data_IF_228974286189
#
_entry.id   IF_228974286189
#
_cell.length_a   1.000
_cell.length_b   1.000
_cell.length_c   1.000
_cell.angle_alpha   90.00
_cell.angle_beta   90.00
_cell.angle_gamma   90.00
#
_symmetry.space_group_name_H-M   'P 1'
#
loop_
_entity.id
_entity.type
_entity.pdbx_description
1 polymer ?
#
# COMPACT_ATOMS: atom_id res chain seq x y z
N UNK A 1 -11.72 13.15 -38.76
CA UNK A 1 -13.18 13.39 -38.58
C UNK A 1 -14.09 12.73 -39.57
N UNK A 2 -13.29 12.59 -40.71
CA UNK A 2 -14.59 11.76 -41.37
C UNK A 2 -14.18 9.83 -41.28
N UNK A 3 -13.27 9.44 -40.57
CA UNK A 3 -13.09 8.06 -40.08
C UNK A 3 -14.13 7.67 -39.09
N UNK A 4 -14.39 8.48 -38.15
CA UNK A 4 -15.14 8.43 -36.80
C UNK A 4 -16.83 8.44 -37.29
N UNK A 5 -17.56 8.84 -38.44
CA UNK A 5 -18.27 9.32 -38.97
C UNK A 5 -19.17 7.82 -39.35
N UNK A 6 -17.98 6.85 -39.97
CA UNK A 6 -17.99 6.18 -40.81
C UNK A 6 -18.25 4.70 -39.54
N UNK A 7 -17.48 4.62 -38.09
CA UNK A 7 -17.63 3.51 -37.41
C UNK A 7 -18.98 3.89 -36.58
N UNK A 8 -19.74 5.17 -36.69
CA UNK A 8 -20.75 5.05 -35.45
C UNK A 8 -22.08 5.00 -36.57
N UNK A 9 -21.73 5.20 -37.93
CA UNK A 9 -23.24 4.56 -38.72
C UNK A 9 -23.38 3.11 -38.79
N UNK A 10 -21.75 2.04 -38.61
CA UNK A 10 -22.12 1.09 -38.54
C UNK A 10 -22.86 0.29 -37.60
N UNK A 11 -21.75 0.90 -36.25
CA UNK A 11 -23.04 0.29 -34.76
C UNK A 11 -24.16 0.85 -35.01
N UNK A 12 -24.96 1.93 -35.24
CA UNK A 12 -26.22 2.14 -35.51
C UNK A 12 -26.78 1.01 -36.54
N UNK A 13 -26.35 0.81 -37.53
CA UNK A 13 -26.59 -0.55 -38.26
C UNK A 13 -26.88 -1.51 -37.42
N UNK A 14 -25.91 -2.12 -36.51
CA UNK A 14 -25.83 -3.50 -35.93
C UNK A 14 -27.52 -3.08 -34.67
N UNK A 15 -28.12 -2.19 -34.32
CA UNK A 15 -28.40 -1.82 -33.05
C UNK A 15 -30.01 -2.02 -33.26
N UNK A 16 -30.22 -1.91 -34.57
CA UNK A 16 -32.06 -2.54 -34.92
C UNK A 16 -31.98 -3.11 -35.89
N UNK A 17 -32.24 -4.32 -35.80
CA UNK A 17 -32.96 -5.34 -36.31
C UNK A 17 -33.74 -5.67 -35.72
N UNK A 18 -34.81 -4.57 -34.95
CA UNK A 18 -36.22 -4.99 -34.07
C UNK A 18 -37.54 -4.64 -35.59
N UNK A 19 -37.72 -6.01 -36.04
CA UNK A 19 -38.91 -5.76 -36.80
C UNK A 19 -40.34 -5.84 -36.30
N UNK A 20 -40.45 -4.31 -36.28
CA UNK A 20 -41.92 -3.09 -35.99
C UNK A 20 -42.42 -3.53 -37.14
N UNK A 21 -43.36 -4.91 -37.48
CA UNK A 21 -44.71 -4.55 -38.00
C UNK A 21 -45.83 -4.39 -37.35
N UNK A 22 -46.48 -2.84 -37.08
CA UNK A 22 -47.56 -2.18 -37.11
C UNK A 22 -47.48 -1.68 -35.82
N UNK A 23 -46.37 -1.02 -35.32
CA UNK A 23 -46.74 0.21 -34.19
C UNK A 23 -46.42 2.00 -34.90
N UNK A 24 -47.86 1.98 -34.68
CA UNK A 24 -47.55 4.13 -35.10
C UNK A 24 -47.22 4.61 -33.60
N UNK A 25 -45.89 4.58 -33.62
CA UNK A 25 -45.53 5.67 -32.27
C UNK A 25 -45.90 7.01 -32.93
N UNK A 26 -46.53 7.98 -31.34
CA UNK A 26 -47.16 9.39 -31.46
C UNK A 26 -45.42 9.95 -31.54
N UNK A 27 -45.59 11.11 -32.22
CA UNK A 27 -44.29 12.18 -32.41
C UNK A 27 -43.66 12.43 -30.84
N UNK A 28 -44.13 12.03 -29.79
CA UNK A 28 -43.81 12.38 -28.40
C UNK A 28 -42.56 11.41 -27.74
N UNK A 29 -42.48 10.14 -28.36
CA UNK A 29 -41.64 9.27 -28.19
C UNK A 29 -40.33 9.70 -28.37
N UNK A 30 -40.30 9.80 -29.88
CA UNK A 30 -38.88 10.48 -30.49
C UNK A 30 -38.19 11.29 -29.71
N UNK A 31 -39.00 12.75 -29.10
CA UNK A 31 -38.51 13.76 -28.48
C UNK A 31 -37.45 13.01 -27.17
N UNK A 32 -38.52 12.44 -26.05
CA UNK A 32 -37.70 12.10 -24.85
C UNK A 32 -36.15 11.12 -25.53
N UNK A 33 -36.25 10.32 -26.38
CA UNK A 33 -34.63 9.78 -26.45
C UNK A 33 -33.76 10.65 -27.33
N UNK A 34 -34.19 11.95 -28.15
CA UNK A 34 -33.30 13.04 -27.95
C UNK A 34 -32.72 13.22 -27.04
N UNK A 35 -33.84 14.07 -26.14
CA UNK A 35 -33.59 14.53 -25.01
C UNK A 35 -32.28 14.02 -24.42
N UNK A 36 -32.76 12.37 -23.91
CA UNK A 36 -31.91 11.63 -23.27
C UNK A 36 -30.28 11.69 -23.74
N UNK A 37 -30.23 11.62 -25.14
CA UNK A 37 -29.17 11.27 -26.16
C UNK A 37 -28.25 12.82 -25.56
N UNK A 38 -28.86 14.14 -25.98
CA UNK A 38 -28.05 15.41 -25.80
C UNK A 38 -27.49 15.15 -24.06
N UNK A 39 -28.32 15.32 -23.30
CA UNK A 39 -28.00 15.02 -21.69
C UNK A 39 -26.53 13.86 -21.90
N UNK A 40 -26.49 12.44 -22.02
CA UNK A 40 -25.40 11.84 -22.22
C UNK A 40 -24.07 12.36 -23.17
N UNK A 41 -24.51 13.23 -24.14
CA UNK A 41 -23.18 14.21 -24.64
C UNK A 41 -22.90 15.34 -24.17
N UNK A 42 -23.47 15.94 -23.22
CA UNK A 42 -23.39 17.07 -22.27
C UNK A 42 -22.16 16.73 -21.32
N UNK A 43 -22.44 15.23 -20.87
CA UNK A 43 -21.31 14.84 -19.96
C UNK A 43 -20.00 14.08 -20.43
N UNK A 44 -19.70 14.82 -21.75
CA UNK A 44 -18.18 14.01 -22.64
C UNK A 44 -17.78 15.62 -22.77
N UNK A 45 -16.65 15.85 -22.91
CA UNK A 45 -15.68 17.10 -23.01
C UNK A 45 -16.36 18.22 -22.86
N UNK A 46 -15.83 18.60 -21.74
CA UNK A 46 -14.90 20.02 -21.33
C UNK A 46 -14.17 19.63 -21.72
N UNK A 47 -13.03 19.69 -22.94
CA UNK A 47 -11.85 19.89 -23.29
C UNK A 47 -11.66 20.92 -23.49
N UNK A 48 -10.85 21.74 -22.55
CA UNK A 48 -10.42 23.19 -22.66
C UNK A 48 -8.73 22.71 -23.78
N UNK A 49 -8.79 23.18 -24.32
CA UNK A 49 -7.87 23.21 -25.86
C UNK A 49 -6.86 24.09 -25.09
N UNK A 50 -5.86 23.98 -24.46
CA UNK A 50 -4.45 24.62 -24.19
C UNK A 50 -3.79 24.24 -25.53
N UNK A 51 -3.33 25.10 -26.62
CA UNK A 51 -2.31 25.01 -27.27
C UNK A 51 -0.68 24.89 -26.89
N UNK A 52 -0.28 23.42 -26.34
CA UNK A 52 1.12 23.19 -26.35
C UNK A 52 1.48 21.63 -25.69
N UNK A 53 1.34 20.50 -27.05
CA UNK A 53 1.80 19.27 -26.35
C UNK A 53 0.93 18.56 -26.02
N UNK A 54 -0.20 17.87 -26.68
CA UNK A 54 -0.18 16.61 -25.67
C UNK A 54 1.04 15.26 -25.12
N UNK A 55 1.60 15.58 -24.15
CA UNK A 55 1.50 14.50 -23.46
C UNK A 55 0.91 13.68 -23.08
N UNK A 56 1.01 12.39 -23.24
CA UNK A 56 -0.46 11.48 -22.51
C UNK A 56 -0.97 11.93 -21.49
N UNK A 57 -2.61 12.04 -21.77
CA UNK A 57 -3.30 12.47 -20.14
C UNK A 57 -3.09 10.97 -19.55
N UNK A 58 -2.19 10.88 -18.67
CA UNK A 58 -2.38 9.34 -17.73
C UNK A 58 -3.34 9.80 -16.79
N UNK A 59 -4.19 8.52 -17.12
CA UNK A 59 -5.72 8.56 -16.17
C UNK A 59 -5.19 8.39 -14.82
N UNK A 60 -5.66 9.07 -13.74
CA UNK A 60 -5.32 9.25 -12.69
C UNK A 60 -5.97 8.20 -12.11
N UNK A 61 -6.54 7.17 -11.16
CA UNK A 61 -7.40 6.39 -10.57
C UNK A 61 -7.51 6.85 -8.92
N UNK A 62 -8.51 7.21 -8.22
CA UNK A 62 -8.42 7.07 -6.94
C UNK A 62 -8.42 5.69 -6.22
N UNK A 63 -7.61 5.20 -5.68
CA UNK A 63 -7.64 4.36 -4.98
C UNK A 63 -6.85 2.77 -5.57
N UNK A 64 -6.79 1.85 -4.90
CA UNK A 64 -6.31 0.21 -6.01
C UNK A 64 -7.32 -0.78 -4.64
N UNK A 65 -7.32 -1.68 -5.45
CA UNK A 65 -8.76 -2.90 -4.91
C UNK A 65 -9.85 -2.15 -4.54
N UNK A 66 -11.08 -3.34 -4.38
CA UNK A 66 -12.09 -3.14 -4.03
C UNK A 66 -12.81 -3.94 -2.33
N UNK A 67 -11.31 -4.93 -2.27
CA UNK A 67 -11.63 -5.58 -0.56
C UNK A 67 -11.27 -4.80 0.99
N UNK A 68 -11.73 -5.37 1.77
CA UNK A 68 -10.78 -5.03 3.08
C UNK A 68 -9.75 -5.26 3.22
N UNK A 69 -8.51 -4.61 3.18
CA UNK A 69 -6.89 -4.99 3.30
C UNK A 69 -6.76 -6.09 4.48
N UNK A 70 -5.68 -6.52 4.61
CA UNK A 70 -5.74 -7.38 5.68
C UNK A 70 -3.78 -6.76 5.59
N UNK A 71 -3.89 -6.32 6.93
CA UNK A 71 -2.39 -5.62 7.34
C UNK A 71 -1.67 -6.57 8.44
N UNK A 72 -0.51 -6.99 7.69
CA UNK A 72 -0.02 -8.67 8.70
C UNK A 72 1.18 -7.67 8.83
N UNK A 73 1.94 -7.69 10.20
CA UNK A 73 3.30 -7.76 11.05
C UNK A 73 4.02 -8.80 10.33
N UNK A 74 5.41 -8.22 9.77
CA UNK A 74 6.29 -9.13 9.18
C UNK A 74 7.66 -8.96 9.91
N UNK A 75 8.31 -9.67 10.52
CA UNK A 75 9.23 -10.21 11.00
C UNK A 75 11.01 -9.77 10.20
N UNK A 76 11.73 -8.49 10.83
CA UNK A 76 12.96 -8.32 10.01
C UNK A 76 14.32 -8.38 10.68
N UNK A 77 14.36 -9.01 11.74
CA UNK A 77 15.81 -10.06 12.35
C UNK A 77 16.68 -10.34 11.49
N UNK A 78 17.46 -10.80 11.59
CA UNK A 78 18.70 -11.16 10.56
C UNK A 78 18.36 -13.09 10.35
N UNK A 79 18.39 -13.18 11.83
CA UNK A 79 17.48 -14.63 12.08
C UNK A 79 16.08 -14.94 11.16
N UNK A 80 14.90 -14.42 10.59
CA UNK A 80 13.82 -14.29 9.77
C UNK A 80 14.00 -13.74 8.79
N UNK A 81 15.31 -13.61 8.11
CA UNK A 81 15.71 -13.21 6.80
C UNK A 81 15.62 -14.73 5.93
N UNK A 82 15.50 -15.01 4.62
CA UNK A 82 14.40 -14.64 3.96
C UNK A 82 12.80 -14.07 4.46
N UNK A 83 12.66 -12.97 4.44
CA UNK A 83 10.89 -13.46 4.59
C UNK A 83 9.90 -13.95 3.37
N UNK A 84 8.86 -14.34 3.58
CA UNK A 84 7.83 -14.62 2.52
C UNK A 84 6.81 -14.16 2.56
N UNK A 85 6.49 -13.60 1.10
CA UNK A 85 4.49 -13.47 0.84
C UNK A 85 5.04 -11.63 0.66
N UNK A 86 6.30 -11.24 0.68
CA UNK A 86 6.20 -10.09 0.57
C UNK A 86 6.06 -9.11 -0.62
N UNK A 87 6.63 -9.87 -2.26
CA UNK A 87 6.11 -9.58 -3.44
C UNK A 87 4.89 -9.57 -3.58
N UNK A 88 3.87 -10.01 -3.02
CA UNK A 88 2.57 -9.88 -2.92
C UNK A 88 1.82 -8.64 -2.17
N UNK A 89 2.80 -7.72 -1.42
CA UNK A 89 2.00 -7.10 -0.79
C UNK A 89 1.91 -5.69 -1.60
N UNK A 90 0.93 -5.41 -0.99
CA UNK A 90 0.23 -3.88 -2.37
C UNK A 90 1.14 -2.62 -1.45
N UNK A 91 1.24 -2.64 -0.53
CA UNK A 91 1.81 -1.81 0.86
C UNK A 91 3.16 -2.04 1.49
N UNK A 92 3.90 -1.70 1.70
CA UNK A 92 4.67 -2.42 3.13
C UNK A 92 5.20 -1.14 3.68
N UNK A 93 5.04 -0.66 4.74
CA UNK A 93 5.88 0.05 5.39
C UNK A 93 6.83 -0.53 6.51
N UNK A 94 7.77 0.47 6.37
CA UNK A 94 9.26 -0.52 7.03
C UNK A 94 9.43 0.89 8.23
N UNK A 95 9.82 0.90 9.12
CA UNK A 95 9.92 1.62 10.32
C UNK A 95 10.73 0.86 11.41
N UNK A 96 11.70 1.65 11.96
CA UNK A 96 12.90 0.93 13.35
C UNK A 96 11.97 0.37 14.37
N UNK A 97 12.41 -0.20 15.01
CA UNK A 97 11.47 -0.76 16.18
C UNK A 97 13.36 -1.15 17.06
N UNK A 98 12.38 -1.41 18.48
CA UNK A 98 14.06 -1.88 19.75
C UNK A 98 15.00 -2.67 19.28
N UNK A 99 16.19 -1.93 19.64
CA UNK A 99 17.38 -2.66 19.79
C UNK A 99 17.82 -2.07 18.12
N UNK A 100 17.62 -1.26 17.59
CA UNK A 100 17.17 -1.05 16.05
C UNK A 100 17.08 -1.56 14.90
N UNK A 101 15.81 -2.42 14.87
CA UNK A 101 16.03 -3.47 13.81
C UNK A 101 14.83 -3.27 13.54
N UNK A 102 14.50 -3.32 11.70
CA UNK A 102 13.66 -2.52 11.69
C UNK A 102 12.25 -3.74 11.32
N UNK A 103 11.22 -3.44 11.34
CA UNK A 103 9.91 -4.66 11.43
C UNK A 103 8.65 -3.61 9.89
N UNK A 104 7.70 -4.38 9.61
CA UNK A 104 7.43 -4.54 8.64
C UNK A 104 5.95 -4.34 9.16
N UNK A 105 5.12 -3.21 8.46
CA UNK A 105 3.66 -3.73 8.57
C UNK A 105 3.16 -3.86 6.83
N UNK A 106 2.97 -5.20 6.17
CA UNK A 106 2.57 -5.67 5.02
C UNK A 106 1.04 -5.01 4.21
N UNK A 107 0.36 -4.70 3.80
CA UNK A 107 -0.76 -4.62 3.34
C UNK A 107 -1.21 -5.33 2.02
N UNK A 108 -2.26 -6.07 2.08
CA UNK A 108 -2.84 -7.05 1.51
C UNK A 108 -4.35 -6.92 0.44
N UNK A 109 -4.75 -6.59 -0.44
CA UNK A 109 -5.79 -5.76 -0.96
C UNK A 109 -5.94 -6.69 -2.63
N UNK A 110 -4.94 -6.63 -3.33
CA UNK A 110 -5.20 -6.90 -4.29
C UNK A 110 -4.61 -8.38 -5.02
N UNK A 111 -4.13 -8.77 -4.03
CA UNK A 111 -3.92 -10.16 -4.18
C UNK A 111 -3.68 -10.83 -2.74
N UNK A 112 -3.87 -12.01 -2.78
CA UNK A 112 -3.62 -13.44 -1.35
C UNK A 112 -2.30 -13.82 -1.67
N UNK A 113 -1.67 -13.98 -0.91
CA UNK A 113 -0.45 -14.51 -0.26
C UNK A 113 -0.84 -16.04 0.64
N UNK A 114 -0.22 -16.83 0.23
CA UNK A 114 -0.02 -18.48 0.56
C UNK A 114 0.31 -17.96 1.81
N UNK A 115 1.64 -17.96 2.03
CA UNK A 115 2.22 -17.56 3.23
C UNK A 115 2.99 -16.24 3.15
N UNK A 116 2.51 -15.93 4.67
CA UNK A 116 3.44 -14.53 5.31
C UNK A 116 4.79 -14.49 6.36
N UNK A 117 5.19 -14.16 6.38
CA UNK A 117 6.24 -13.75 7.64
C UNK A 117 7.82 -14.04 7.55
N UNK A 118 8.38 -14.24 8.44
CA UNK A 118 8.11 -14.55 10.04
C UNK A 118 6.94 -13.55 10.46
N UNK A 119 5.42 -14.42 11.40
CA UNK A 119 4.66 -13.06 11.76
C UNK A 119 5.16 -12.50 13.17
N UNK A 120 5.19 -11.61 13.18
CA UNK A 120 5.06 -10.65 14.53
C UNK A 120 4.39 -9.30 15.24
N UNK A 121 4.83 -8.71 15.96
CA UNK A 121 4.32 -8.35 16.99
C UNK A 121 4.25 -7.17 16.75
N UNK A 122 2.65 -6.27 16.85
CA UNK A 122 2.48 -5.06 16.33
C UNK A 122 3.23 -4.15 17.56
N UNK A 123 2.88 -2.70 17.69
CA UNK A 123 3.60 -1.58 17.99
C UNK A 123 2.27 -0.53 17.86
N UNK A 124 1.88 0.31 18.79
CA UNK A 124 1.33 1.62 18.61
C UNK A 124 1.24 1.75 17.67
N UNK A 125 2.37 2.82 16.50
CA UNK A 125 2.55 3.23 15.55
C UNK A 125 2.12 2.15 14.87
N UNK A 126 2.79 0.91 14.46
CA UNK A 126 2.06 0.08 13.05
C UNK A 126 1.08 -0.01 13.22
N UNK A 127 0.09 -0.07 14.40
CA UNK A 127 -1.32 -0.26 14.24
C UNK A 127 -2.02 1.40 14.08
N UNK A 128 -1.74 2.10 14.19
CA UNK A 128 -1.80 3.13 13.44
C UNK A 128 -1.64 3.30 12.15
N UNK A 129 -0.63 2.92 11.70
CA UNK A 129 -0.59 2.79 10.23
C UNK A 129 -1.55 2.12 9.39
N UNK A 130 -1.66 0.93 9.96
CA UNK A 130 -2.42 -0.19 9.24
C UNK A 130 -3.75 0.67 9.51
N UNK A 131 -4.29 0.95 10.50
CA UNK A 131 -5.69 1.68 10.69
C UNK A 131 -5.65 2.76 9.70
N UNK A 132 -5.06 3.42 8.92
CA UNK A 132 -5.24 4.36 7.68
C UNK A 132 -5.55 3.11 6.40
N UNK A 133 -5.63 1.87 6.58
CA UNK A 133 -6.33 1.28 5.49
C UNK A 133 -7.78 0.48 5.70
N UNK A 134 -7.82 0.82 6.73
CA UNK A 134 -9.15 0.02 7.39
C UNK A 134 -9.34 -1.35 7.43
N UNK A 135 -8.08 -2.13 7.90
CA UNK A 135 -7.52 -3.48 7.82
C UNK A 135 -8.57 -4.65 8.41
N UNK A 136 -8.13 -5.50 7.75
CA UNK A 136 -7.85 -6.78 9.40
C UNK A 136 -6.48 -6.87 9.92
N UNK A 137 -5.73 -5.92 10.78
CA UNK A 137 -4.92 -5.80 11.53
C UNK A 137 -4.38 -6.54 12.04
N UNK A 138 -3.02 -7.79 11.83
CA UNK A 138 -2.69 -9.35 12.18
C UNK A 138 -1.59 -9.04 12.50
N UNK A 139 -1.29 -9.61 13.71
CA UNK A 139 -0.21 -10.06 14.42
C UNK A 139 -0.08 -10.73 15.45
N UNK A 140 1.50 -11.48 15.57
CA UNK A 140 1.86 -12.00 16.71
C UNK A 140 2.34 -11.17 18.05
N UNK A 141 1.25 -10.68 19.21
CA UNK A 141 1.77 -10.32 20.19
C UNK A 141 2.15 -9.37 20.13
N UNK A 142 1.86 -8.34 21.64
CA UNK A 142 2.23 -7.27 21.86
C UNK A 142 2.15 -7.00 23.42
N UNK A 143 2.86 -5.91 24.34
CA UNK A 143 2.81 -5.83 25.22
C UNK A 143 1.45 -5.35 25.69
N UNK A 144 0.88 -5.42 26.98
CA UNK A 144 -0.38 -4.93 27.99
C UNK A 144 -0.84 -4.02 27.33
N UNK A 145 -0.39 -2.85 27.65
CA UNK A 145 -0.63 -1.33 27.27
C UNK A 145 -0.80 -1.29 25.91
N UNK A 146 0.27 -2.02 24.71
CA UNK A 146 -0.33 -2.04 23.66
C UNK A 146 -1.85 -2.31 22.94
N UNK A 147 -1.70 -3.19 23.70
CA UNK A 147 -2.71 -4.48 23.56
C UNK A 147 -4.33 -3.51 23.59
N UNK A 148 -4.15 -3.09 24.72
CA UNK A 148 -5.41 -1.95 25.23
C UNK A 148 -5.49 -0.85 24.23
N UNK A 149 -4.26 -0.24 24.04
CA UNK A 149 -4.18 0.63 22.42
C UNK A 149 -4.61 0.47 21.09
N UNK A 150 -4.55 -0.89 20.89
CA UNK A 150 -4.86 -1.44 19.70
C UNK A 150 -6.26 -1.42 19.69
N UNK A 151 -6.81 -2.13 21.09
CA UNK A 151 -8.43 -2.10 20.46
C UNK A 151 -9.04 -1.30 20.83
N UNK A 152 -8.48 -0.13 21.32
CA UNK A 152 -8.70 1.82 21.18
C UNK A 152 -9.13 2.16 20.27
N UNK A 153 -8.50 1.25 18.96
CA UNK A 153 -8.16 2.38 17.95
C UNK A 153 -10.09 1.85 17.35
N UNK A 154 -10.39 0.60 17.55
CA UNK A 154 -11.96 0.33 17.11
C UNK A 154 -11.78 -0.03 15.46
N UNK A 155 -10.55 -0.74 15.30
CA UNK A 155 -10.48 -1.23 14.01
C UNK A 155 -10.57 -3.76 13.92
N UNK A 156 -10.93 -3.97 13.27
CA UNK A 156 -10.63 -5.47 12.68
C UNK A 156 -9.40 -5.95 13.21
N UNK A 157 -9.24 -6.46 14.69
CA UNK A 157 -7.60 -7.17 14.59
C UNK A 157 -7.81 -8.40 14.82
N UNK A 158 -6.84 -9.16 14.11
CA UNK A 158 -6.52 -11.02 14.54
C UNK A 158 -4.97 -10.96 14.93
N UNK A 159 -5.00 -11.20 16.56
CA UNK A 159 -3.75 -11.58 17.10
C UNK A 159 -3.68 -13.10 17.07
N UNK A 160 -2.19 -13.44 17.03
CA UNK A 160 -2.04 -14.73 17.07
C UNK A 160 -1.95 -15.22 18.96
N UNK A 161 -2.05 -14.34 19.66
CA UNK A 161 -1.98 -14.35 20.80
C UNK A 161 -2.81 -13.57 21.33
N UNK A 162 -3.41 -14.57 22.75
CA UNK A 162 -4.55 -13.81 23.66
C UNK A 162 -3.69 -12.57 24.95
N UNK A 163 -3.95 -11.65 24.43
CA UNK A 163 -3.91 -10.38 26.36
C UNK A 163 -4.12 -11.54 27.64
N UNK A 164 -3.30 -11.72 28.29
CA UNK A 164 -2.91 -12.43 29.58
C UNK A 164 -2.77 -11.08 30.65
N UNK A 165 -2.66 -10.06 30.17
CA UNK A 165 -2.85 -9.05 31.63
C UNK A 165 -4.31 -8.89 31.94
N UNK A 166 -5.26 -8.75 31.43
CA UNK A 166 -6.59 -8.21 31.13
C UNK A 166 -6.80 -6.62 31.02
N UNK A 167 -6.13 -6.13 30.35
CA UNK A 167 -6.19 -4.73 30.18
C UNK A 167 -6.71 -4.82 28.65
N UNK A 168 -7.16 -5.97 27.68
CA UNK A 168 -7.67 -5.81 26.69
C UNK A 168 -8.89 -7.22 26.50
N UNK A 169 -9.92 -7.06 25.54
CA UNK A 169 -10.64 -8.36 25.05
C UNK A 169 -9.98 -8.97 23.94
N UNK A 170 -8.48 -8.40 23.67
CA UNK A 170 -8.41 -8.64 22.17
C UNK A 170 -7.72 -10.53 22.95
N UNK A 171 -8.19 -11.39 21.92
CA UNK A 171 -7.90 -12.98 21.59
C UNK A 171 -7.29 -13.76 20.49
N UNK A 172 -5.94 -14.71 21.09
CA UNK A 172 -5.69 -14.96 19.90
C UNK A 172 -6.66 -16.03 18.68
N UNK A 173 -6.61 -15.30 17.82
CA UNK A 173 -7.60 -15.70 16.64
C UNK A 173 -7.20 -16.11 15.72
N UNK A 174 -5.88 -15.34 15.15
CA UNK A 174 -4.97 -15.41 13.92
C UNK A 174 -4.48 -17.01 13.39
N UNK A 175 -4.99 -17.03 12.85
CA UNK A 175 -4.52 -18.46 12.04
C UNK A 175 -3.16 -18.06 11.72
N UNK A 176 -2.79 -19.56 12.36
CA UNK A 176 -0.60 -19.47 12.01
C UNK A 176 -0.25 -21.12 12.19
N UNK A 177 0.72 -21.47 11.61
CA UNK A 177 1.48 -22.29 11.98
C UNK A 177 2.63 -21.88 12.61
N UNK A 178 3.51 -23.03 12.69
CA UNK A 178 5.24 -23.20 13.44
C UNK A 178 6.11 -23.84 11.78
N UNK A 179 6.93 -22.90 11.28
CA UNK A 179 8.00 -23.85 10.43
C UNK A 179 9.29 -23.91 10.61
N UNK A 180 9.73 -25.04 11.57
CA UNK A 180 10.90 -24.99 12.50
C UNK A 180 12.20 -25.15 11.19
N UNK A 181 11.66 -25.13 9.85
CA UNK A 181 13.29 -25.80 9.25
C UNK A 181 13.72 -24.17 9.03
N UNK A 182 12.97 -22.97 9.29
CA UNK A 182 13.37 -21.39 9.07
C UNK A 182 14.14 -21.06 10.35
N UNK A 183 13.78 -21.32 11.10
CA UNK A 183 14.91 -20.76 12.46
C UNK A 183 15.13 -22.23 13.29
N UNK A 184 16.08 -21.69 14.38
CA UNK A 184 15.57 -22.31 15.89
C UNK A 184 15.33 -21.63 16.60
N UNK A 185 15.01 -20.50 16.37
CA UNK A 185 14.52 -19.28 17.15
C UNK A 185 12.62 -19.09 17.31
N UNK A 186 12.31 -19.72 18.25
CA UNK A 186 10.48 -19.58 18.14
C UNK A 186 9.99 -18.28 17.37
N UNK A 187 10.64 -17.19 17.84
CA UNK A 187 9.88 -15.88 17.37
C UNK A 187 10.01 -15.85 15.79
N UNK A 188 10.85 -16.36 15.44
CA UNK A 188 10.86 -16.54 14.04
C UNK A 188 10.23 -17.43 13.22
N UNK A 189 9.87 -18.24 13.78
CA UNK A 189 9.23 -19.70 12.96
C UNK A 189 7.77 -19.26 12.89
N UNK A 190 6.88 -18.69 13.11
CA UNK A 190 5.62 -18.44 12.81
C UNK A 190 5.15 -18.26 11.55
N UNK A 191 4.15 -17.97 11.06
CA UNK A 191 3.72 -18.36 9.52
C UNK A 191 2.21 -17.66 9.61
N UNK A 192 1.49 -17.20 8.86
CA UNK A 192 0.52 -17.03 8.32
C UNK A 192 0.21 -17.04 6.89
N UNK A 193 -1.00 -16.79 6.67
CA UNK A 193 -1.68 -16.35 5.02
C UNK A 193 -2.98 -15.75 4.88
N UNK A 194 -3.08 -14.81 3.93
CA UNK A 194 -3.91 -14.02 3.67
C UNK A 194 -5.66 -14.80 3.24
N UNK A 195 -5.42 -16.12 3.28
CA UNK A 195 -6.83 -17.19 2.39
C UNK A 195 -7.09 -17.27 4.02
N UNK A 196 -6.19 -17.57 5.27
CA UNK A 196 -6.54 -18.53 6.08
C UNK A 196 -7.24 -16.94 7.77
N UNK A 197 -6.61 -15.90 7.11
CA UNK A 197 -6.94 -14.69 7.53
C UNK A 197 -8.43 -14.61 7.23
N UNK A 198 -8.62 -14.52 6.05
CA UNK A 198 -9.56 -14.27 5.31
C UNK A 198 -10.91 -15.32 5.76
N UNK A 199 -11.07 -16.15 5.50
CA UNK A 199 -11.65 -17.38 6.19
C UNK A 199 -11.91 -17.31 7.90
N UNK A 200 -11.42 -17.06 8.64
CA UNK A 200 -11.20 -16.89 9.78
C UNK A 200 -12.45 -15.93 10.10
N UNK A 201 -11.88 -14.43 9.40
CA UNK A 201 -12.69 -12.78 9.12
C UNK A 201 -14.23 -13.25 8.74
N UNK A 202 -14.30 -14.44 7.92
CA UNK A 202 -15.81 -14.87 7.95
C UNK A 202 -16.20 -15.49 8.67
N UNK A 203 -15.72 -16.27 9.71
CA UNK A 203 -16.25 -17.55 10.06
C UNK A 203 -16.42 -16.80 11.62
N UNK A 204 -15.34 -15.75 11.82
CA UNK A 204 -15.82 -14.61 13.04
C UNK A 204 -16.95 -13.15 13.01
N UNK A 205 -17.15 -13.30 11.72
CA UNK A 205 -18.54 -12.32 11.42
C UNK A 205 -17.69 -10.85 10.70
N UNK A 206 -16.20 -10.71 10.54
CA UNK A 206 -15.54 -9.73 10.59
C UNK A 206 -16.02 -9.46 8.46
N UNK A 207 -16.42 -8.28 7.98
CA UNK A 207 -16.56 -7.99 6.85
C UNK A 207 -15.25 -8.14 5.69
N UNK A 208 -15.52 -8.30 4.60
CA UNK A 208 -14.44 -8.42 3.83
C UNK A 208 -14.44 -7.30 2.70
N UNK A 209 -15.94 -6.61 3.00
CA UNK A 209 -15.79 -5.53 2.24
C UNK A 209 -15.39 -4.07 2.64
N UNK A 210 -14.31 -3.44 1.86
CA UNK A 210 -13.64 -2.36 2.15
C UNK A 210 -13.67 -1.40 0.81
N UNK A 211 -12.45 -0.48 1.38
CA UNK A 211 -12.81 0.80 0.03
C UNK A 211 -11.15 0.34 -0.44
N UNK A 212 -10.24 -0.49 -0.14
CA UNK A 212 -8.72 -1.22 -0.76
C UNK A 212 -8.15 0.06 -0.25
N UNK A 213 -7.19 0.31 -1.05
CA UNK A 213 -5.78 0.96 -0.28
C UNK A 213 -6.14 2.58 -1.42
N UNK A 214 -6.05 3.70 -0.31
CA UNK A 214 -6.79 4.98 -0.17
C UNK A 214 -5.71 6.00 -1.12
N UNK A 215 -5.30 5.37 -1.72
CA UNK A 215 -3.86 6.59 -2.18
C UNK A 215 -4.15 6.59 -3.62
N UNK A 216 -3.94 7.85 -4.25
CA UNK A 216 -4.16 7.93 -5.51
C UNK A 216 -2.83 7.16 -6.35
N UNK A 217 -3.38 7.13 -7.72
CA UNK A 217 -2.57 6.41 -9.00
C UNK A 217 -2.76 6.81 -9.84
N UNK A 218 -1.84 6.48 -10.88
CA UNK A 218 -1.42 6.64 -11.97
C UNK A 218 -0.92 5.40 -13.02
N UNK A 219 -0.52 5.43 -14.59
CA UNK A 219 -0.30 4.23 -15.11
C UNK A 219 1.04 5.06 -14.85
N UNK A 220 2.38 3.63 -15.62
CA UNK A 220 3.72 4.06 -15.76
C UNK A 220 4.08 5.41 -16.52
N UNK A 221 5.22 5.90 -16.29
CA UNK A 221 5.70 6.73 -17.21
C UNK A 221 6.21 5.64 -18.57
N UNK A 222 6.07 6.79 -19.79
CA UNK A 222 6.32 6.24 -21.16
C UNK A 222 7.91 6.01 -21.35
N UNK A 223 8.36 5.23 -21.58
CA UNK A 223 10.30 4.71 -21.53
C UNK A 223 10.93 5.65 -21.91
N UNK A 224 11.01 6.85 -23.17
CA UNK A 224 11.46 7.80 -22.94
C UNK A 224 11.37 9.29 -21.72
N UNK A 225 10.33 9.01 -21.04
CA UNK A 225 9.91 10.41 -19.60
C UNK A 225 10.87 9.73 -18.12
N UNK A 226 10.92 8.27 -18.22
CA UNK A 226 11.53 8.37 -17.01
C UNK A 226 12.49 8.49 -16.76
N UNK A 227 13.24 8.34 -15.37
CA UNK A 227 14.31 9.39 -15.10
C UNK A 227 15.45 8.97 -14.95
N UNK A 228 16.48 9.44 -14.14
CA UNK A 228 18.04 8.52 -14.42
C UNK A 228 18.34 8.18 -12.88
N UNK A 229 17.47 8.73 -11.98
CA UNK A 229 17.69 7.94 -10.17
C UNK A 229 17.56 6.87 -10.52
N UNK A 230 19.09 6.09 -10.28
CA UNK A 230 19.28 4.55 -10.38
C UNK A 230 19.53 4.12 -8.87
N UNK A 231 19.39 4.96 -7.91
CA UNK A 231 19.54 4.40 -6.68
C UNK A 231 19.17 5.10 -5.61
N UNK A 232 18.07 4.90 -4.49
CA UNK A 232 18.00 5.23 -3.71
C UNK A 232 18.53 4.55 -2.42
N UNK A 233 19.00 5.29 -1.44
CA UNK A 233 19.75 4.83 -0.23
C UNK A 233 18.68 5.11 1.24
N UNK A 234 18.57 4.59 1.97
CA UNK A 234 18.14 4.69 3.40
C UNK A 234 18.20 4.28 4.38
N UNK A 235 18.85 5.10 5.38
CA UNK A 235 19.42 4.76 6.82
C UNK A 235 18.48 4.63 7.66
N UNK A 236 18.03 3.69 8.50
CA UNK A 236 17.32 3.27 9.77
C UNK A 236 18.02 4.15 10.62
N UNK A 237 18.83 4.42 10.89
CA UNK A 237 19.48 4.80 11.84
C UNK A 237 18.75 5.76 12.80
N UNK A 238 18.80 5.98 14.36
CA UNK A 238 18.38 6.54 15.06
C UNK A 238 19.57 7.01 16.37
N UNK A 239 19.46 8.21 16.67
CA UNK A 239 20.52 8.33 17.92
C UNK A 239 20.77 7.39 18.88
N UNK A 240 19.34 6.71 19.17
CA UNK A 240 20.23 5.11 20.41
C UNK A 240 20.94 4.43 19.68
N UNK A 241 20.19 3.77 18.18
CA UNK A 241 20.96 3.19 17.70
C UNK A 241 21.59 3.39 15.85
N UNK A 242 21.91 2.47 15.94
CA UNK A 242 22.82 2.44 14.79
C UNK A 242 22.80 0.93 13.79
N UNK A 243 21.87 0.96 13.51
CA UNK A 243 21.42 -0.67 13.16
C UNK A 243 22.40 -1.14 11.94
N UNK A 244 23.11 -1.99 12.15
CA UNK A 244 24.51 -2.29 10.92
C UNK A 244 23.25 -3.27 9.90
N UNK A 245 23.34 -3.52 8.80
CA UNK A 245 22.67 -4.22 7.97
C UNK A 245 21.29 -4.40 7.65
N UNK A 246 20.00 -3.35 8.19
CA UNK A 246 19.11 -2.52 8.26
C UNK A 246 19.23 -1.65 6.99
N UNK A 247 20.37 -1.25 6.65
CA UNK A 247 20.66 0.32 5.56
C UNK A 247 19.97 -0.49 4.22
N UNK A 248 18.90 0.16 3.80
CA UNK A 248 18.48 -0.03 2.49
C UNK A 248 18.79 0.36 1.17
N UNK A 249 18.95 -0.06 -0.26
CA UNK A 249 19.34 0.51 -1.54
C UNK A 249 17.76 -0.42 -2.33
N UNK A 250 17.28 0.84 -3.11
CA UNK A 250 16.40 0.55 -4.43
C UNK A 250 17.19 1.16 -4.90
N UNK A 251 17.33 0.26 -6.22
CA UNK A 251 18.39 0.14 -7.40
C UNK A 251 16.98 0.04 -8.61
N UNK A 252 17.03 1.23 -9.42
CA UNK A 252 15.89 1.36 -10.33
C UNK A 252 15.80 0.26 -11.34
N UNK A 253 15.50 -0.30 -11.93
CA UNK A 253 15.70 -0.87 -13.37
C UNK A 253 14.36 -0.50 -13.92
N UNK A 254 14.86 0.41 -15.07
CA UNK A 254 14.38 0.86 -15.88
C UNK A 254 13.47 -0.11 -17.14
N UNK A 255 13.97 -1.17 -17.35
CA UNK A 255 13.30 -2.13 -18.36
C UNK A 255 11.81 -2.66 -17.46
N UNK A 256 11.60 -2.36 -16.59
CA UNK A 256 10.59 -2.94 -15.60
C UNK A 256 10.21 -1.95 -15.21
N UNK A 257 10.50 -0.87 -14.79
CA UNK A 257 10.20 0.54 -14.38
C UNK A 257 9.77 -0.18 -12.98
N UNK A 258 10.55 -0.45 -12.24
CA UNK A 258 10.55 -0.94 -10.73
C UNK A 258 11.15 -0.58 -9.80
N UNK A 259 12.17 -0.43 -8.65
CA UNK A 259 12.96 -0.60 -7.25
C UNK A 259 13.38 -1.63 -7.61
N UNK A 260 14.38 -2.05 -7.40
CA UNK A 260 14.60 -3.87 -6.67
C UNK A 260 15.25 -3.48 -5.40
N UNK A 261 14.66 -3.98 -4.20
CA UNK A 261 15.40 -4.03 -2.98
C UNK A 261 16.45 -4.35 -2.79
N UNK A 262 17.47 -3.77 -2.04
CA UNK A 262 18.72 -4.41 -1.48
C UNK A 262 18.85 -4.32 0.12
N UNK A 263 19.13 -4.85 1.22
CA UNK A 263 19.16 -4.61 2.60
C UNK A 263 20.79 -5.01 3.65
N UNK A 264 20.95 -4.44 3.69
CA UNK A 264 22.65 -4.61 4.20
C UNK A 264 23.56 -4.83 2.90
N UNK A 265 23.77 -4.22 1.75
CA UNK A 265 24.04 -4.76 0.80
C UNK A 265 24.13 -6.17 0.48
N UNK A 266 23.18 -7.09 0.68
CA UNK A 266 22.25 -8.16 -0.08
C UNK A 266 20.82 -7.77 -0.97
N UNK A 267 20.61 -8.79 -1.78
CA UNK A 267 19.61 -8.79 -2.70
C UNK A 267 18.48 -9.12 -1.48
N UNK A 268 17.55 -8.23 -1.58
CA UNK A 268 16.31 -8.64 -0.46
C UNK A 268 15.48 -9.55 -1.42
N UNK A 269 15.60 -10.85 -1.01
CA UNK A 269 14.88 -12.16 -1.73
C UNK A 269 13.88 -12.48 -0.90
N UNK A 270 12.54 -12.98 -1.27
CA UNK A 270 11.60 -13.47 -1.23
C UNK A 270 11.62 -14.88 -1.42
N UNK A 271 11.16 -15.68 -0.12
CA UNK A 271 11.85 -16.96 0.19
C UNK A 271 10.77 -18.39 -0.68
N UNK A 272 10.03 -17.62 -1.25
CA UNK A 272 8.62 -18.87 -1.44
C UNK A 272 9.24 -18.62 -3.14
N UNK A 273 9.97 -17.46 -3.64
CA UNK A 273 10.01 -17.16 -5.09
C UNK A 273 11.53 -16.99 -5.55
N UNK A 274 12.57 -16.98 -4.54
CA UNK A 274 13.67 -16.15 -4.58
C UNK A 274 14.06 -15.48 -5.39
N UNK A 275 12.87 -14.95 -5.87
CA UNK A 275 12.91 -13.17 -6.33
C UNK A 275 13.48 -12.48 -5.51
N UNK A 276 14.11 -11.38 -6.03
CA UNK A 276 14.14 -9.98 -5.65
C UNK A 276 13.03 -9.35 -5.04
N UNK A 277 12.71 -8.84 -4.26
CA UNK A 277 11.82 -8.22 -3.93
C UNK A 277 11.56 -6.87 -4.52
N UNK A 278 10.52 -6.01 -5.50
CA UNK A 278 11.22 -5.14 -6.27
C UNK A 278 9.72 -4.14 -5.86
N UNK A 279 9.70 -2.68 -5.89
CA UNK A 279 8.29 -1.84 -5.75
C UNK A 279 8.25 -1.01 -6.71
N UNK A 280 6.85 -1.13 -7.64
CA UNK A 280 6.62 0.23 -8.55
C UNK A 280 7.08 1.77 -7.50
N UNK A 281 6.87 2.36 -6.16
CA UNK A 281 7.11 3.05 -5.66
C UNK A 281 8.12 2.71 -4.52
N UNK A 282 8.54 3.97 -4.13
CA UNK A 282 9.69 4.23 -3.11
C UNK A 282 9.23 5.12 -2.55
N UNK A 283 8.58 5.39 -1.28
CA UNK A 283 8.24 6.76 -0.60
C UNK A 283 8.84 6.71 0.83
N UNK A 284 9.70 7.71 1.22
CA UNK A 284 10.18 7.92 2.14
C UNK A 284 9.35 8.94 2.86
N UNK A 285 9.10 8.84 4.06
CA UNK A 285 8.32 10.14 5.25
C UNK A 285 9.47 10.22 6.33
N UNK A 286 9.63 11.57 6.20
CA UNK A 286 10.19 12.20 7.38
C UNK A 286 9.34 12.11 8.56
N UNK A 287 9.82 11.85 9.32
CA UNK A 287 9.19 12.05 10.85
C UNK A 287 9.72 12.17 12.04
N UNK A 288 9.23 12.20 13.07
CA UNK A 288 9.80 12.19 14.63
C UNK A 288 10.02 10.78 14.76
N UNK A 289 11.37 10.00 15.48
CA UNK A 289 11.39 8.78 15.92
C UNK A 289 11.99 9.06 17.16
N UNK A 290 11.16 8.72 18.02
CA UNK A 290 11.97 8.71 19.50
C UNK A 290 12.02 7.30 20.45
N UNK A 291 13.42 7.25 20.92
CA UNK A 291 13.63 6.02 21.89
C UNK A 291 15.06 5.87 22.37
N UNK A 292 14.72 4.41 22.98
CA UNK A 292 14.43 4.10 23.74
C UNK A 292 13.25 4.76 24.76
N UNK A 293 11.37 4.96 24.76
CA UNK A 293 11.30 5.53 25.64
C UNK A 293 10.66 4.74 26.98
N UNK A 294 11.35 3.56 27.21
CA UNK A 294 11.15 2.87 28.24
C UNK A 294 12.23 1.46 28.89
N UNK A 295 12.23 0.86 29.51
CA UNK A 295 13.16 0.03 30.23
C UNK A 295 13.26 -1.45 28.68
N UNK A 296 12.17 -1.58 28.33
CA UNK A 296 12.15 -2.46 27.57
C UNK A 296 12.04 -2.35 26.10
N UNK A 297 13.09 -0.95 26.18
CA UNK A 297 13.51 -0.04 24.59
C UNK A 297 12.76 0.37 23.35
N UNK A 298 11.22 0.31 23.58
CA UNK A 298 10.62 0.44 23.04
C UNK A 298 10.65 1.78 22.44
N UNK A 299 10.25 1.87 21.13
CA UNK A 299 9.92 3.48 20.32
C UNK A 299 9.02 4.01 20.32
N UNK A 300 8.88 5.02 19.71
CA UNK A 300 7.86 6.26 19.61
C UNK A 300 7.80 6.39 18.28
N UNK A 301 7.03 6.33 17.16
CA UNK A 301 7.12 7.40 15.92
C UNK A 301 5.55 7.84 15.93
N UNK A 302 5.61 9.45 15.22
CA UNK A 302 4.69 10.28 15.02
C UNK A 302 4.55 9.33 13.66
N UNK A 303 3.01 9.66 13.67
CA UNK A 303 2.23 8.81 12.70
C UNK A 303 1.05 9.79 11.98
N UNK A 304 0.95 11.25 12.40
CA UNK A 304 0.19 12.17 12.53
C UNK A 304 0.92 13.51 12.03
N UNK A 305 -0.11 14.49 11.59
CA UNK A 305 0.25 15.78 11.57
C UNK A 305 0.82 15.75 10.08
N UNK A 306 2.14 16.39 9.74
CA UNK A 306 2.99 16.68 8.31
C UNK A 306 3.85 16.62 8.65
N UNK A 307 4.85 16.42 7.66
CA UNK A 307 6.31 16.18 7.54
C UNK A 307 6.96 15.87 5.85
N UNK A 308 7.75 16.09 5.79
CA UNK A 308 8.89 16.10 4.38
C UNK A 308 8.17 14.62 3.92
N UNK A 309 8.31 14.48 3.12
CA UNK A 309 8.33 13.11 1.98
C UNK A 309 9.15 13.28 0.57
N UNK A 310 9.82 12.26 0.34
CA UNK A 310 10.67 12.13 -1.32
C UNK A 310 9.55 10.84 -1.30
N UNK A 311 9.35 10.89 -2.73
CA UNK A 311 8.96 10.07 -3.52
C UNK A 311 9.22 9.69 -4.76
N UNK A 312 10.04 7.95 -5.34
CA UNK A 312 10.35 7.81 -6.40
C UNK A 312 9.85 7.01 -7.06
N UNK A 313 9.71 7.71 -8.17
CA UNK A 313 8.81 6.79 -9.51
C UNK A 313 9.22 7.18 -10.92
N UNK A 314 9.09 6.02 -11.37
CA UNK A 314 9.70 5.92 -12.47
C UNK A 314 11.12 6.54 -13.14
N UNK A 315 11.92 6.17 -12.05
CA UNK A 315 13.46 6.52 -12.31
C UNK A 315 13.38 8.41 -11.81
N UNK A 316 12.67 9.02 -11.27
CA UNK A 316 12.43 10.60 -10.96
C UNK A 316 12.48 10.08 -9.31
N UNK A 317 12.73 11.39 -8.58
CA UNK A 317 13.01 12.09 -7.21
C UNK A 317 11.87 13.18 -7.62
N UNK A 318 10.83 12.81 -6.49
CA UNK A 318 9.96 13.94 -6.25
C UNK A 318 10.09 14.34 -4.57
N UNK A 319 10.13 15.29 -4.30
CA UNK A 319 10.16 16.04 -3.36
C UNK A 319 8.70 16.55 -3.06
N UNK A 320 8.18 16.56 -1.48
CA UNK A 320 7.03 16.97 -1.33
C UNK A 320 6.88 17.03 0.37
N UNK A 321 5.39 16.80 0.06
CA UNK A 321 4.79 16.28 2.15
C UNK A 321 3.94 15.26 1.84
N UNK A 322 3.79 14.37 3.26
CA UNK A 322 3.42 13.91 3.87
C UNK A 322 2.18 14.36 4.77
N UNK A 323 0.92 14.09 4.75
CA UNK A 323 -0.33 14.48 5.90
C UNK A 323 -0.93 14.02 6.03
N UNK A 324 -1.66 13.57 7.68
CA UNK A 324 -2.63 12.93 8.31
C UNK A 324 -2.91 13.51 9.51
N UNK A 325 -4.72 13.85 9.41
CA UNK A 325 -5.21 14.46 10.19
C UNK A 325 -5.20 13.75 11.73
N UNK A 326 -5.94 12.28 11.63
CA UNK A 326 -5.88 11.42 12.73
C UNK A 326 -5.22 9.79 12.64
N UNK A 327 -5.11 8.68 13.70
CA UNK A 327 -5.03 7.42 13.21
C UNK A 327 -5.89 6.74 12.64
N UNK A 328 -7.24 7.47 12.62
CA UNK A 328 -8.21 6.77 11.04
C UNK A 328 -7.70 7.59 9.84
N UNK A 329 -7.26 8.34 9.63
CA UNK A 329 -7.29 9.10 8.31
C UNK A 329 -6.03 8.77 7.43
N UNK A 330 -6.49 7.82 6.07
CA UNK A 330 -5.27 8.30 5.10
C UNK A 330 -4.12 9.14 5.08
N UNK A 331 -2.71 8.56 4.75
CA UNK A 331 -2.03 9.29 4.18
C UNK A 331 -2.70 9.88 3.22
N UNK A 332 -2.28 11.18 3.16
CA UNK A 332 -2.17 12.15 2.24
C UNK A 332 -0.50 12.56 1.17
N UNK A 333 -0.34 12.45 0.49
CA UNK A 333 1.19 12.20 -0.20
C UNK A 333 0.83 13.84 -0.96
N UNK A 334 1.56 15.06 -1.09
CA UNK A 334 1.58 15.83 -2.29
C UNK A 334 3.10 16.00 -2.62
N UNK A 335 3.09 16.69 -3.63
CA UNK A 335 4.09 16.80 -4.14
C UNK A 335 4.41 18.66 -3.88
N UNK A 336 5.93 18.87 -4.46
CA UNK A 336 6.59 20.31 -3.52
C UNK A 336 5.28 21.54 -4.24
N UNK A 337 5.00 21.07 -5.42
CA UNK A 337 3.49 22.14 -5.26
C UNK A 337 2.31 21.97 -4.45
N UNK A 338 2.57 21.39 -3.60
CA UNK A 338 1.18 21.12 -2.69
C UNK A 338 -0.17 20.41 -3.61
N UNK A 339 -0.26 19.74 -4.50
CA UNK A 339 -0.94 19.05 -5.54
C UNK A 339 -0.69 17.31 -4.87
N UNK A 340 -2.01 16.74 -4.69
CA UNK A 340 -2.00 15.39 -4.22
C UNK A 340 -0.72 14.83 -5.38
N UNK A 341 -0.28 13.71 -5.11
CA UNK A 341 0.79 12.99 -6.16
C UNK A 341 0.14 11.61 -5.94
N UNK A 342 -0.03 11.46 -7.37
CA UNK A 342 -0.33 9.91 -8.02
C UNK A 342 0.82 8.72 -8.06
N UNK A 343 0.84 7.58 -7.18
CA UNK A 343 1.79 6.41 -7.37
C UNK A 343 1.67 5.95 -8.60
N UNK A 344 2.53 5.19 -9.32
CA UNK A 344 2.49 4.10 -9.98
C UNK A 344 1.33 2.88 -9.80
N UNK A 345 0.42 2.63 -10.56
CA UNK A 345 -0.17 1.17 -9.86
C UNK A 345 1.03 0.24 -10.38
N UNK A 346 0.62 -0.68 -8.41
CA UNK A 346 1.61 -1.29 -8.40
C UNK A 346 2.29 -1.16 -7.05
N UNK A 347 3.16 -2.31 -6.33
CA UNK A 347 3.22 -2.61 -5.17
C UNK A 347 4.04 -0.96 -4.60
N UNK A 348 4.17 -0.87 -3.38
CA UNK A 348 4.52 0.94 -3.01
C UNK A 348 5.57 0.24 -1.53
N UNK A 349 6.84 0.68 -1.37
CA UNK A 349 7.59 0.66 -0.22
C UNK A 349 7.68 1.92 0.55
N UNK A 350 7.40 1.66 1.44
CA UNK A 350 6.99 3.06 2.61
C UNK A 350 8.26 3.16 3.15
N UNK A 351 9.14 3.90 3.64
CA UNK A 351 9.91 3.68 4.72
C UNK A 351 9.63 5.02 5.66
N UNK A 352 9.87 4.97 6.98
CA UNK A 352 9.67 6.27 8.06
C UNK A 352 11.21 6.35 8.62
N UNK A 353 11.69 7.58 8.59
CA UNK A 353 12.74 7.72 8.77
C UNK A 353 13.09 8.92 9.54
N UNK A 354 13.86 9.51 10.51
CA UNK A 354 14.35 10.74 10.93
C UNK A 354 14.96 11.65 9.77
N UNK A 355 15.52 12.96 10.18
CA UNK A 355 15.56 13.88 8.75
C UNK A 355 17.29 13.63 8.81
N UNK A 356 17.39 13.77 7.02
CA UNK A 356 18.78 13.27 6.70
C UNK A 356 19.35 11.72 6.53
N UNK A 357 18.11 10.82 6.56
CA UNK A 357 18.30 9.43 6.49
C UNK A 357 18.13 9.10 4.74
N UNK A 358 17.98 9.76 4.13
CA UNK A 358 17.52 9.47 2.82
C UNK A 358 18.58 10.22 1.72
N UNK A 359 19.04 9.38 0.67
CA UNK A 359 19.75 10.35 -0.48
C UNK A 359 19.82 9.13 -1.45
N UNK A 360 19.90 9.56 -2.98
CA UNK A 360 19.61 9.17 -3.95
C UNK A 360 21.13 9.69 -4.88
N UNK A 361 21.14 8.78 -6.02
CA UNK A 361 21.79 9.18 -6.96
C UNK A 361 21.15 8.48 -8.61
#
# INVERSE_FOLDING_TARGET
>A
MKTYLFYLKEILQNFYSINFKGIRMKKTAASILIGMLAVILIFSSAMVIIPGGIKGAVKEMAGLGSGRPVAIMVENSFAARPQSGLYLADVVFEVVDEYGITRFVAIYCTKDASIVGPFRSSRPYYAEIAKSFDPIHCFFGTYPHCYQYIESLGMYVMSAMTDRSGMSSIVGLCPYWRDWNRSKVQEHTAFTSTISIKQKAQQIGYPLEGNGIPFSYKGDAAEGDRGSINNVFIDFGTPAYSPKGFNVNFQYDRNSNSYLRYMGGKAHVDHETGQIISAKNVVVLITDIVGPIDQYKHMSVRTTGSGQAFYFLDGNAVEGTWERGGASDPFTFKDGGGRILSLNVGSTWVSMVMPGKVGWQ
#
